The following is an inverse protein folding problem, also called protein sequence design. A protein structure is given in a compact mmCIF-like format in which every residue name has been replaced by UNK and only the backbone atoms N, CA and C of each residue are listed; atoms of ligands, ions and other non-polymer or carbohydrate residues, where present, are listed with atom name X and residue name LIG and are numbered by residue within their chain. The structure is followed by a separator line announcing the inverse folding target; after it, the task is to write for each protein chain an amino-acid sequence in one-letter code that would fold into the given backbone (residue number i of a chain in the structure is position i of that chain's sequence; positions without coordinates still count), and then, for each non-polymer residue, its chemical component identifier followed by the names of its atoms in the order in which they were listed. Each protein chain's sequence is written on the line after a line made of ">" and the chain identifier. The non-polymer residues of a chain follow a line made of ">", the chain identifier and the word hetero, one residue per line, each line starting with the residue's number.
data_IF_385456908066
#
_entry.id   IF_385456908066
#
_cell.length_a   1.000
_cell.length_b   1.000
_cell.length_c   1.000
_cell.angle_alpha   90.00
_cell.angle_beta   90.00
_cell.angle_gamma   90.00
#
_symmetry.space_group_name_H-M   'P 1'
#
loop_
_entity.id
_entity.type
_entity.pdbx_description
1 polymer ?
#
# COMPACT_ATOMS: atom_id res chain seq x y z
N UNK A 1 10.87 5.94 1.31
CA UNK A 1 11.03 6.49 2.58
C UNK A 1 9.89 7.33 3.35
N UNK A 2 9.66 7.11 4.17
CA UNK A 2 8.06 8.18 5.21
C UNK A 2 8.75 8.11 6.57
N UNK A 3 8.48 8.87 7.05
CA UNK A 3 8.54 9.79 8.54
C UNK A 3 7.10 9.28 8.98
N UNK A 4 6.89 8.46 10.34
CA UNK A 4 6.03 8.26 11.25
C UNK A 4 5.81 9.64 12.40
N UNK A 5 4.86 10.11 12.19
CA UNK A 5 4.99 11.65 13.39
C UNK A 5 3.75 11.93 13.79
N UNK A 6 3.43 12.24 15.05
CA UNK A 6 2.29 12.92 15.37
C UNK A 6 2.43 14.44 15.41
N UNK A 7 1.05 15.13 14.88
CA UNK A 7 0.94 16.53 15.11
C UNK A 7 0.58 17.17 17.03
N UNK A 8 1.31 18.15 17.17
CA UNK A 8 1.10 19.00 18.16
C UNK A 8 -0.83 18.97 18.46
N UNK A 9 -1.31 18.47 19.21
CA UNK A 9 -3.10 18.42 19.45
C UNK A 9 -3.54 17.80 18.57
N UNK A 10 -2.83 16.65 18.37
CA UNK A 10 -3.58 15.52 17.61
C UNK A 10 -3.45 14.62 17.81
N UNK A 11 -4.04 13.46 17.85
CA UNK A 11 -4.27 11.73 18.79
C UNK A 11 -3.63 11.14 17.25
N UNK A 12 -3.71 11.72 15.69
CA UNK A 12 -3.80 11.00 14.93
C UNK A 12 -2.25 10.30 14.33
N UNK A 13 -2.17 9.03 14.07
CA UNK A 13 -0.35 9.35 13.38
C UNK A 13 -0.62 9.83 11.84
N UNK A 14 0.26 10.41 11.47
CA UNK A 14 0.66 10.67 9.93
C UNK A 14 2.34 10.36 8.99
N UNK A 15 2.14 10.26 7.87
CA UNK A 15 2.85 9.93 6.90
C UNK A 15 3.69 11.03 6.26
N UNK A 16 5.02 11.24 6.92
CA UNK A 16 5.48 12.74 5.99
C UNK A 16 6.46 11.54 5.37
N UNK A 17 6.39 12.06 3.74
CA UNK A 17 7.26 11.78 2.67
C UNK A 17 9.00 12.22 2.96
N UNK A 18 10.00 11.32 3.62
CA UNK A 18 11.18 11.76 3.98
C UNK A 18 11.76 12.90 2.93
N UNK A 19 11.55 12.39 1.48
CA UNK A 19 12.31 12.91 0.11
C UNK A 19 11.62 14.74 0.03
N UNK A 20 10.23 14.74 0.72
CA UNK A 20 9.63 16.18 0.77
C UNK A 20 10.12 17.15 1.92
N UNK A 21 10.77 16.28 2.89
CA UNK A 21 11.60 17.27 4.07
C UNK A 21 12.61 18.58 3.39
N UNK A 22 12.78 19.62 3.41
CA UNK A 22 13.96 20.67 3.28
C UNK A 22 14.94 20.79 4.53
N UNK A 23 14.20 21.02 5.59
CA UNK A 23 15.30 20.79 7.37
C UNK A 23 14.17 20.28 7.95
N UNK A 24 15.09 20.20 9.04
CA UNK A 24 14.50 19.52 10.09
C UNK A 24 15.46 20.21 11.29
N UNK A 25 15.04 20.73 12.42
CA UNK A 25 15.84 21.19 13.84
C UNK A 25 15.17 20.28 14.80
N UNK A 26 15.84 19.77 15.74
CA UNK A 26 15.98 18.83 16.90
C UNK A 26 15.36 20.31 17.68
N UNK A 27 14.75 20.53 18.59
CA UNK A 27 13.89 21.23 19.41
C UNK A 27 14.30 20.65 20.94
N UNK A 28 14.40 21.61 22.01
CA UNK A 28 14.21 21.38 23.47
C UNK A 28 13.18 20.21 23.83
N UNK A 29 11.84 20.32 22.78
CA UNK A 29 10.78 19.98 23.40
C UNK A 29 10.53 18.59 23.56
N UNK A 30 9.58 18.63 24.79
CA UNK A 30 9.47 16.97 25.15
C UNK A 30 8.68 16.66 24.70
N UNK A 31 8.07 15.10 24.09
CA UNK A 31 6.89 14.40 23.70
C UNK A 31 6.99 13.25 24.15
N UNK A 32 5.71 13.04 24.99
CA UNK A 32 5.42 11.96 25.46
C UNK A 32 5.28 10.91 24.50
N UNK A 33 5.70 9.79 24.64
CA UNK A 33 5.89 8.57 23.57
C UNK A 33 4.65 8.24 23.37
N UNK A 34 3.58 7.95 22.86
CA UNK A 34 2.29 7.16 22.53
C UNK A 34 2.38 5.73 23.08
N UNK A 35 1.69 5.10 24.38
CA UNK A 35 1.85 3.92 25.51
C UNK A 35 1.63 2.84 24.07
N UNK A 36 0.70 2.99 22.99
CA UNK A 36 -0.12 2.05 22.43
C UNK A 36 0.56 2.09 20.50
N UNK A 37 1.61 2.68 20.65
CA UNK A 37 2.11 2.88 19.26
C UNK A 37 2.99 1.84 19.24
N UNK A 38 2.84 0.98 18.47
CA UNK A 38 3.70 -0.14 17.42
C UNK A 38 3.44 -0.08 15.94
N UNK A 39 5.06 0.48 15.39
CA UNK A 39 5.19 0.54 14.11
C UNK A 39 4.70 -0.62 13.30
N UNK A 40 5.30 -1.50 13.52
CA UNK A 40 4.75 -2.91 13.07
C UNK A 40 2.99 -3.19 12.67
N UNK A 41 2.69 -2.62 14.19
CA UNK A 41 0.73 -2.61 13.79
C UNK A 41 0.01 -1.74 12.79
N UNK A 42 1.37 -0.20 12.65
CA UNK A 42 0.60 0.59 11.86
C UNK A 42 0.74 0.18 10.72
N UNK A 43 2.10 -0.41 10.19
CA UNK A 43 2.46 -0.62 8.93
C UNK A 43 1.44 -2.03 8.23
N UNK A 44 0.96 -2.76 8.81
CA UNK A 44 0.43 -3.97 8.81
C UNK A 44 -1.25 -3.22 8.34
N UNK A 45 -1.68 -2.07 9.41
CA UNK A 45 -2.61 -1.80 9.15
C UNK A 45 -3.17 -0.59 7.93
N UNK A 46 -1.84 -0.58 7.22
CA UNK A 46 -1.88 -0.21 5.58
C UNK A 46 -1.80 1.50 5.82
N UNK A 47 -1.48 1.89 6.40
CA UNK A 47 -1.70 3.61 6.91
C UNK A 47 -0.56 4.31 6.55
N UNK A 48 0.67 3.15 5.74
CA UNK A 48 1.26 4.26 4.60
C UNK A 48 0.92 4.15 3.13
N UNK A 49 -0.70 3.87 2.80
CA UNK A 49 -1.01 4.07 1.67
C UNK A 49 -2.59 4.37 1.53
N UNK A 50 -3.24 5.70 1.73
CA UNK A 50 -4.77 6.32 1.85
C UNK A 50 -5.94 5.11 1.13
N UNK A 51 -5.71 4.60 1.98
CA UNK A 51 -7.08 3.94 1.75
C UNK A 51 -8.05 3.50 3.13
N UNK A 52 -9.06 3.08 3.57
CA UNK A 52 -9.40 2.78 5.19
C UNK A 52 -9.56 1.49 5.73
N UNK A 53 -7.87 0.69 5.00
CA UNK A 53 -7.89 -0.43 5.18
C UNK A 53 -8.74 -1.41 4.81
N UNK A 54 -9.32 -1.11 3.81
CA UNK A 54 -10.55 -1.89 3.15
C UNK A 54 -9.38 -2.45 1.74
N UNK A 55 -9.32 -3.97 2.21
CA UNK A 55 -8.34 -4.50 1.45
C UNK A 55 -9.09 -5.84 -0.05
N UNK A 56 -9.17 -5.63 -1.62
CA UNK A 56 -9.53 -5.95 -2.53
C UNK A 56 -9.05 -7.05 -2.82
N UNK A 57 -9.22 -8.05 -3.71
CA UNK A 57 -8.68 -9.01 -4.58
C UNK A 57 -8.53 -8.06 -6.22
N UNK A 58 -7.49 -7.70 -6.27
CA UNK A 58 -7.19 -7.01 -7.69
C UNK A 58 -6.43 -8.13 -8.49
N UNK A 59 -7.22 -8.07 -10.18
CA UNK A 59 -6.38 -8.89 -11.31
C UNK A 59 -6.42 -7.54 -12.31
N UNK A 60 -5.54 -7.74 -12.81
CA UNK A 60 -5.16 -7.05 -14.31
C UNK A 60 -4.16 -7.55 -15.09
N UNK A 61 -3.95 -7.19 -16.19
CA UNK A 61 -3.21 -7.65 -17.35
C UNK A 61 -2.58 -6.45 -17.76
N UNK A 62 -0.96 -7.10 -17.77
CA UNK A 62 -0.30 -5.78 -17.61
C UNK A 62 1.19 -5.98 -18.82
N UNK A 63 1.36 -5.56 -20.07
CA UNK A 63 2.71 -6.19 -20.53
C UNK A 63 3.87 -6.74 -19.90
N UNK A 64 4.52 -7.27 -20.93
CA UNK A 64 5.48 -7.89 -20.25
C UNK A 64 6.44 -7.11 -19.80
N UNK A 65 7.00 -5.99 -20.81
CA UNK A 65 8.16 -4.94 -20.48
C UNK A 65 7.80 -4.20 -19.12
N UNK A 66 6.46 -3.51 -19.22
CA UNK A 66 5.97 -2.73 -18.19
C UNK A 66 6.06 -3.52 -16.81
N UNK A 67 5.17 -4.64 -16.93
CA UNK A 67 5.52 -5.73 -15.76
C UNK A 67 6.37 -6.30 -15.17
N UNK A 68 7.80 -6.56 -15.77
CA UNK A 68 8.61 -6.96 -15.14
C UNK A 68 9.31 -6.93 -14.34
N UNK A 69 9.32 -5.68 -13.42
CA UNK A 69 9.51 -5.39 -12.23
C UNK A 69 8.80 -6.21 -11.14
N UNK A 70 7.31 -6.27 -11.38
CA UNK A 70 6.32 -6.85 -10.66
C UNK A 70 6.90 -8.43 -10.44
N UNK A 71 7.63 -9.00 -10.98
CA UNK A 71 8.06 -10.51 -10.36
C UNK A 71 9.48 -10.48 -9.59
N UNK A 72 10.18 -9.10 -9.30
CA UNK A 72 11.02 -8.90 -8.61
C UNK A 72 10.60 -8.37 -7.22
N UNK A 73 9.68 -7.44 -7.37
CA UNK A 73 8.97 -6.46 -6.11
C UNK A 73 7.12 -7.08 -6.43
N UNK A 74 6.73 -7.81 -5.81
CA UNK A 74 5.29 -8.19 -5.85
C UNK A 74 4.67 -6.82 -4.64
N UNK A 75 3.75 -6.72 -5.92
CA UNK A 75 2.20 -5.70 -4.74
C UNK A 75 1.96 -6.27 -3.61
N UNK A 76 2.04 -7.87 -3.25
CA UNK A 76 1.44 -8.27 -1.91
C UNK A 76 2.46 -10.10 -1.97
N UNK A 77 2.33 -10.67 -0.59
CA UNK A 77 2.76 -12.00 -0.64
C UNK A 77 2.29 -13.10 -1.46
N UNK A 78 0.75 -12.74 -1.47
CA UNK A 78 0.12 -13.66 -1.75
C UNK A 78 -0.08 -13.13 -3.46
N UNK A 79 0.72 -12.49 -4.11
CA UNK A 79 0.35 -12.16 -5.20
C UNK A 79 1.31 -13.31 -6.82
N UNK A 80 0.17 -13.72 -7.62
CA UNK A 80 0.58 -15.01 -8.38
C UNK A 80 0.46 -14.07 -9.57
N UNK A 81 1.20 -15.05 -10.18
CA UNK A 81 1.62 -14.00 -11.72
C UNK A 81 1.37 -15.39 -12.70
N UNK A 82 0.56 -15.74 -13.85
CA UNK A 82 0.39 -16.29 -15.08
C UNK A 82 0.87 -15.78 -16.55
N UNK A 83 2.01 -16.08 -16.67
CA UNK A 83 2.69 -15.71 -17.83
C UNK A 83 2.06 -15.89 -19.14
N UNK A 84 1.35 -15.18 -19.99
CA UNK A 84 1.21 -15.26 -21.49
C UNK A 84 1.96 -15.18 -22.06
N UNK A 85 1.87 -14.91 -23.84
CA UNK A 85 2.36 -14.52 -24.71
C UNK A 85 3.34 -13.23 -24.71
N UNK A 86 2.69 -11.94 -24.51
CA UNK A 86 2.66 -10.40 -24.67
C UNK A 86 2.80 -9.81 -23.21
N UNK A 87 1.81 -10.64 -22.37
CA UNK A 87 1.16 -10.06 -20.95
C UNK A 87 1.58 -11.08 -19.74
N UNK A 88 1.36 -10.42 -18.46
CA UNK A 88 1.61 -11.04 -17.51
C UNK A 88 -0.11 -10.80 -16.85
N UNK A 89 -0.84 -11.80 -16.50
CA UNK A 89 -1.92 -11.58 -15.50
C UNK A 89 -1.34 -11.33 -13.94
N UNK A 90 -1.77 -10.72 -13.57
CA UNK A 90 -1.03 -10.24 -12.22
C UNK A 90 -2.53 -10.43 -11.19
N UNK A 91 -2.61 -10.96 -9.65
CA UNK A 91 -3.40 -11.01 -9.27
C UNK A 91 -2.96 -11.13 -7.51
N UNK A 92 -3.45 -9.92 -7.07
CA UNK A 92 -2.82 -10.13 -5.74
C UNK A 92 -3.87 -9.37 -4.83
N UNK A 93 -3.61 -9.37 -3.27
CA UNK A 93 -4.35 -8.95 -2.09
C UNK A 93 -3.73 -7.11 -1.97
N UNK A 94 -4.57 -6.30 -1.61
CA UNK A 94 -4.21 -5.32 -1.91
C UNK A 94 -5.04 -4.39 -1.55
N UNK A 95 -4.59 -2.88 -0.82
CA UNK A 95 -5.51 -1.68 -0.09
C UNK A 95 -6.13 -1.30 -1.42
N UNK A 96 -7.74 -1.10 -1.12
CA UNK A 96 -8.19 -0.51 -2.07
C UNK A 96 -7.64 1.05 -1.77
N UNK A 97 -7.57 1.84 -2.56
CA UNK A 97 -6.82 2.90 -2.35
C UNK A 97 -6.67 3.85 -3.52
N UNK A 98 -6.67 5.59 -3.49
CA UNK A 98 -6.39 6.40 -4.59
C UNK A 98 -5.24 6.29 -5.00
N UNK A 99 -4.16 6.12 -3.75
CA UNK A 99 -3.23 5.71 -4.53
C UNK A 99 -2.97 4.43 -5.77
N UNK A 100 -3.34 3.18 -4.95
CA UNK A 100 -3.42 1.79 -6.61
C UNK A 100 -4.15 2.87 -7.54
N UNK A 101 -5.44 3.00 -7.67
CA UNK A 101 -5.89 3.80 -8.97
C UNK A 101 -5.06 4.64 -9.71
N UNK A 102 -3.64 5.40 -8.82
CA UNK A 102 -3.01 6.59 -9.77
C UNK A 102 -1.75 5.31 -10.10
N UNK A 103 -1.55 4.13 -9.63
CA UNK A 103 -0.37 3.42 -9.82
C UNK A 103 -0.87 2.87 -11.06
N UNK A 104 -2.37 2.13 -10.87
CA UNK A 104 -2.64 1.51 -12.37
C UNK A 104 -2.58 2.25 -13.33
N UNK A 105 -2.92 4.06 -13.16
CA UNK A 105 -3.16 4.77 -14.25
C UNK A 105 -1.75 5.39 -14.76
N UNK A 106 -0.78 4.56 -14.03
CA UNK A 106 0.59 5.41 -14.10
C UNK A 106 1.14 4.26 -15.24
N UNK A 107 0.07 2.94 -15.96
CA UNK A 107 0.58 1.99 -16.52
C UNK A 107 0.21 2.73 -18.08
N UNK A 108 -0.63 3.73 -18.10
CA UNK A 108 -1.28 4.19 -19.49
C UNK A 108 -2.21 2.91 -20.00
N UNK A 109 -1.86 2.40 -21.20
CA UNK A 109 -1.96 1.59 -22.14
C UNK A 109 -1.91 0.16 -22.08
N UNK A 110 -0.72 0.29 -21.16
CA UNK A 110 0.11 -1.02 -20.50
C UNK A 110 -0.57 -1.97 -19.85
N UNK A 111 -1.74 -1.49 -19.43
CA UNK A 111 -2.49 -2.11 -18.23
C UNK A 111 -3.87 -2.39 -19.00
N UNK A 112 -4.52 -3.73 -18.81
CA UNK A 112 -6.10 -3.97 -19.27
C UNK A 112 -6.47 -4.93 -18.57
N UNK A 113 -8.04 -4.90 -18.28
CA UNK A 113 -8.58 -5.91 -17.76
C UNK A 113 -8.42 -5.66 -16.18
N UNK A 114 -8.60 -5.13 -15.80
CA UNK A 114 -8.49 -4.80 -14.39
C UNK A 114 -10.06 -4.83 -13.90
N UNK A 115 -9.76 -5.69 -13.06
CA UNK A 115 -10.69 -6.15 -11.91
C UNK A 115 -10.27 -6.07 -10.57
N UNK A 116 -11.77 -5.53 -9.84
CA UNK A 116 -11.47 -5.53 -8.39
C UNK A 116 -12.91 -6.39 -7.86
N UNK A 117 -12.38 -7.12 -6.73
CA UNK A 117 -13.32 -7.90 -6.17
C UNK A 117 -13.02 -7.65 -4.28
N UNK A 118 -14.44 -7.50 -3.70
CA UNK A 118 -13.88 -7.38 -2.32
C UNK A 118 -13.74 -9.00 -1.54
N UNK A 119 -13.14 -8.93 -1.24
CA UNK A 119 -12.73 -10.05 -0.02
C UNK A 119 -13.82 -11.18 0.41
N UNK A 120 -13.88 -12.27 0.43
CA UNK A 120 -14.84 -12.74 1.20
C UNK A 120 -14.42 -12.46 2.87
N UNK A 121 -15.44 -11.94 3.20
CA UNK A 121 -15.85 -11.64 4.74
C UNK A 121 -15.26 -13.37 5.52
N UNK A 122 -13.89 -12.91 6.36
CA UNK A 122 -13.50 -14.00 7.04
C UNK A 122 -13.71 -13.89 8.61
N UNK A 123 -15.24 -14.50 8.18
CA UNK A 123 -15.45 -14.45 10.01
C UNK A 123 -14.78 -15.53 10.26
N UNK A 124 -14.04 -14.90 12.02
CA UNK A 124 -12.73 -15.76 12.41
C UNK A 124 -13.40 -16.47 13.43
N UNK A 125 -13.69 -17.80 12.41
CA UNK A 125 -14.07 -18.97 13.79
C UNK A 125 -12.56 -19.49 14.59
N UNK A 126 -13.01 -19.39 16.30
CA UNK A 126 -12.23 -19.64 16.98
C UNK A 126 -12.32 -20.63 17.11
N UNK A 127 -11.35 -21.51 17.70
CA UNK A 127 -11.37 -23.00 17.78
C UNK A 127 -9.76 -22.87 19.57
#
# INVERSE_FOLDING_TARGET
>A
MYLVCRFNGYEDERNLALHRIITARATTFTFKRPAGFDLNKYDVEGHFGYGNGERIRLSFQIEKEAGLHLLESPLSVDQQVVEMDDVYEITATVVDSEMLEWWLRGFGENVSKVRRSPLPFQDGTAI
#
